data_IF_945714065913
#
_entry.id   IF_945714065913
#
_cell.length_a   1.000
_cell.length_b   1.000
_cell.length_c   1.000
_cell.angle_alpha   90.00
_cell.angle_beta   90.00
_cell.angle_gamma   90.00
#
_symmetry.space_group_name_H-M   'P 1'
#
loop_
_entity.id
_entity.type
_entity.pdbx_description
1 polymer ?
#
# COMPACT_ATOMS: atom_id res chain seq x y z
N UNK A 1 -13.83 16.79 -2.46
CA UNK A 1 -12.92 17.25 -1.68
C UNK A 1 -11.55 17.98 -1.99
N UNK A 2 -10.87 18.69 -1.67
CA UNK A 2 -9.57 18.77 -1.97
C UNK A 2 -8.41 17.98 -1.12
N UNK A 3 -7.30 18.87 -1.67
CA UNK A 3 -5.99 18.39 -0.57
C UNK A 3 -6.19 19.65 0.85
N UNK A 4 -5.77 18.64 1.51
CA UNK A 4 -5.40 19.69 2.97
C UNK A 4 -4.05 19.60 3.39
N UNK A 5 -3.82 20.73 4.22
CA UNK A 5 -2.69 20.70 5.22
C UNK A 5 -3.00 21.08 6.83
N UNK A 6 -2.14 20.44 7.65
CA UNK A 6 -2.67 21.10 9.25
C UNK A 6 -1.70 21.89 8.96
N UNK A 7 -2.25 23.41 10.21
CA UNK A 7 -1.77 24.61 10.28
C UNK A 7 -0.59 24.45 10.32
N UNK A 8 0.85 24.05 11.11
CA UNK A 8 1.88 23.98 11.22
C UNK A 8 2.74 23.26 9.77
N UNK A 9 2.16 22.95 8.67
CA UNK A 9 2.36 22.36 7.44
C UNK A 9 2.90 20.40 7.75
N UNK A 10 2.99 19.92 8.85
CA UNK A 10 3.73 18.78 9.01
C UNK A 10 2.68 17.70 8.27
N UNK A 11 1.63 17.33 8.41
CA UNK A 11 0.57 16.79 8.15
C UNK A 11 -0.23 16.88 6.59
N UNK A 12 0.04 16.51 5.89
CA UNK A 12 -1.20 16.56 4.22
C UNK A 12 -1.85 15.06 4.27
N UNK A 13 -2.82 15.97 3.77
CA UNK A 13 -3.74 14.88 2.81
C UNK A 13 -4.26 15.22 1.75
N UNK A 14 -3.26 13.83 0.93
CA UNK A 14 -3.65 14.55 -0.79
C UNK A 14 -5.03 13.31 -1.03
N UNK A 15 -5.84 14.38 -1.51
CA UNK A 15 -7.00 13.54 -2.50
C UNK A 15 -7.04 13.45 -3.38
N UNK A 16 -7.06 11.86 -3.99
CA UNK A 16 -6.98 11.12 -5.12
C UNK A 16 -6.84 9.87 -5.45
N UNK A 17 -6.37 9.88 -7.16
CA UNK A 17 -5.64 8.05 -7.02
C UNK A 17 -4.74 7.82 -6.22
N UNK A 18 -4.56 7.47 -5.47
CA UNK A 18 -2.83 7.64 -5.20
C UNK A 18 -1.86 6.55 -5.56
N UNK A 19 -1.77 6.37 -6.99
CA UNK A 19 -0.93 6.03 -7.68
C UNK A 19 -0.16 7.48 -8.72
N UNK A 20 -1.78 8.21 -9.22
CA UNK A 20 -1.32 9.40 -9.56
C UNK A 20 -0.91 10.35 -8.49
N UNK A 21 -1.12 10.52 -6.96
CA UNK A 21 -0.28 10.89 -6.20
C UNK A 21 1.27 11.04 -5.59
N UNK A 22 1.28 9.83 -5.65
CA UNK A 22 2.57 8.81 -5.44
C UNK A 22 3.47 9.97 -6.97
N UNK A 23 3.15 10.17 -8.31
CA UNK A 23 3.82 10.59 -9.32
C UNK A 23 4.23 11.85 -8.73
N UNK A 24 3.41 12.54 -8.13
CA UNK A 24 3.39 13.94 -7.60
C UNK A 24 4.46 14.41 -6.61
N UNK A 25 4.94 13.52 -5.68
CA UNK A 25 5.97 13.03 -5.09
C UNK A 25 7.62 12.81 -5.74
N UNK A 26 8.40 13.66 -5.03
CA UNK A 26 9.80 13.77 -5.45
C UNK A 26 10.32 12.18 -5.14
N UNK A 27 11.29 11.83 -6.23
CA UNK A 27 11.81 10.43 -6.26
C UNK A 27 12.74 10.86 -4.79
N UNK A 28 12.94 9.08 -3.97
CA UNK A 28 13.88 9.07 -2.77
C UNK A 28 13.63 10.40 -1.93
N UNK A 29 12.00 10.24 -1.45
CA UNK A 29 11.58 11.64 -0.21
C UNK A 29 10.67 10.91 0.52
N UNK A 30 10.55 9.75 0.30
CA UNK A 30 9.59 8.97 1.52
C UNK A 30 10.88 8.13 2.61
N UNK A 31 10.53 8.38 3.70
CA UNK A 31 11.33 7.43 4.55
C UNK A 31 10.59 6.14 4.81
N UNK A 32 9.47 6.21 5.17
CA UNK A 32 8.95 4.64 5.62
C UNK A 32 7.53 4.83 4.81
N UNK A 33 6.84 3.73 4.27
CA UNK A 33 5.34 3.71 4.08
C UNK A 33 4.83 2.45 4.85
N UNK A 34 3.81 3.02 5.40
CA UNK A 34 2.45 2.36 5.97
C UNK A 34 1.03 2.54 5.42
N UNK A 35 0.57 1.20 4.61
CA UNK A 35 -0.27 0.78 3.90
C UNK A 35 -1.33 0.05 4.13
N UNK A 36 -2.60 0.04 3.65
CA UNK A 36 -3.36 -0.63 3.53
C UNK A 36 -4.51 -0.64 2.47
N UNK A 37 -3.72 -1.53 1.45
CA UNK A 37 -4.23 -1.51 -0.16
C UNK A 37 -5.43 -2.56 0.23
N UNK A 38 -6.14 -2.87 -0.59
CA UNK A 38 -7.22 -3.98 -0.89
C UNK A 38 -6.53 -5.34 -1.07
N UNK A 39 -7.32 -6.58 -0.16
CA UNK A 39 -7.09 -7.39 -0.07
C UNK A 39 -7.56 -8.30 -0.79
N UNK A 40 -8.36 -8.52 -2.00
CA UNK A 40 -8.51 -9.23 -2.68
C UNK A 40 -9.62 -10.28 -2.21
N UNK A 41 -10.47 -9.84 -0.85
CA UNK A 41 -11.37 -10.70 -0.14
C UNK A 41 -12.62 -10.09 -1.18
N UNK A 42 -12.72 -9.33 -1.76
CA UNK A 42 -14.51 -9.26 -2.13
C UNK A 42 -14.90 -8.52 -1.52
N UNK A 43 -14.96 -7.94 0.09
CA UNK A 43 -14.95 -7.97 1.46
C UNK A 43 -16.84 -6.89 0.96
N UNK A 44 -17.82 -7.47 1.81
CA UNK A 44 -18.59 -6.54 1.70
C UNK A 44 -19.47 -6.98 0.11
N UNK A 45 -19.05 -7.50 -1.11
CA UNK A 45 -19.76 -7.15 -2.43
C UNK A 45 -18.60 -6.73 -2.75
N UNK A 46 -17.63 -5.62 -2.53
CA UNK A 46 -17.12 -4.07 -3.03
C UNK A 46 -16.31 -5.28 -4.46
N UNK A 47 -16.60 -4.79 -6.00
CA UNK A 47 -16.05 -5.28 -6.70
C UNK A 47 -14.33 -4.27 -6.77
N UNK A 48 -13.74 -3.33 -6.16
CA UNK A 48 -11.97 -2.88 -6.13
C UNK A 48 -11.29 -3.98 -5.52
N UNK A 49 -12.43 -4.71 -4.19
CA UNK A 49 -11.76 -5.88 -3.54
C UNK A 49 -11.38 -6.99 -4.29
N UNK A 50 -12.30 -7.15 -5.43
CA UNK A 50 -11.95 -8.32 -6.26
C UNK A 50 -10.53 -8.97 -6.09
N UNK A 51 -10.07 -9.93 -5.95
CA UNK A 51 -8.89 -10.64 -6.25
C UNK A 51 -8.09 -10.67 -7.87
N UNK A 52 -9.33 -10.43 -8.79
CA UNK A 52 -8.84 -10.50 -10.24
C UNK A 52 -8.29 -8.80 -10.60
N UNK A 53 -8.66 -7.72 -10.02
CA UNK A 53 -8.55 -6.97 -9.74
C UNK A 53 -7.13 -6.60 -9.18
N UNK A 54 -6.99 -7.05 -7.74
CA UNK A 54 -5.96 -6.74 -6.95
C UNK A 54 -4.68 -7.18 -7.17
N UNK A 55 -4.58 -8.44 -7.73
CA UNK A 55 -3.82 -8.94 -8.29
C UNK A 55 -2.79 -7.96 -9.31
N UNK A 56 -3.24 -7.38 -10.31
CA UNK A 56 -3.09 -6.38 -11.20
C UNK A 56 -2.53 -5.24 -9.94
N UNK A 57 -3.58 -4.44 -9.22
CA UNK A 57 -3.52 -3.36 -8.89
C UNK A 57 -1.89 -3.06 -7.83
N UNK A 58 -1.51 -4.39 -7.23
CA UNK A 58 -0.25 -4.77 -6.14
C UNK A 58 1.35 -4.21 -6.81
N UNK A 59 1.07 -4.93 -7.93
CA UNK A 59 2.23 -4.22 -8.76
C UNK A 59 2.00 -3.00 -9.28
N UNK A 60 1.30 -2.17 -10.00
CA UNK A 60 0.93 -1.02 -10.06
C UNK A 60 1.32 -0.09 -9.04
N UNK A 61 0.55 -0.02 -7.76
CA UNK A 61 0.65 0.74 -6.60
C UNK A 61 2.32 0.58 -6.53
N UNK A 62 2.87 -0.76 -6.50
CA UNK A 62 4.30 -0.91 -5.52
C UNK A 62 5.57 -0.19 -6.45
N UNK A 63 4.88 0.12 -8.25
CA UNK A 63 6.56 1.16 -8.61
C UNK A 63 6.51 2.34 -8.16
N UNK A 64 5.39 3.11 -8.31
CA UNK A 64 5.69 4.69 -7.19
C UNK A 64 5.69 4.46 -6.37
N UNK A 65 5.89 3.67 -5.68
CA UNK A 65 6.09 3.40 -3.90
C UNK A 65 7.68 3.01 -3.55
N UNK A 66 8.22 2.42 -4.74
CA UNK A 66 9.26 2.37 -4.88
C UNK A 66 10.11 3.04 -4.74
N UNK A 67 9.68 3.82 -5.48
CA UNK A 67 10.40 5.35 -6.36
C UNK A 67 10.98 6.17 -5.38
N UNK A 68 9.25 6.60 -4.85
CA UNK A 68 9.23 7.62 -3.81
C UNK A 68 9.88 7.17 -2.72
N UNK A 69 10.20 6.33 -1.99
CA UNK A 69 11.41 5.19 -0.87
C UNK A 69 12.83 5.91 -1.48
N UNK A 70 13.12 5.91 0.10
CA UNK A 70 14.37 6.57 0.12
C UNK A 70 15.31 5.25 0.07
N UNK A 71 17.01 5.16 -0.85
CA UNK A 71 17.07 4.15 -0.09
C UNK A 71 17.60 3.23 1.36
N UNK A 72 17.02 2.40 1.06
CA UNK A 72 17.27 1.72 2.64
C UNK A 72 15.68 1.95 3.48
N UNK A 73 15.20 2.65 2.85
CA UNK A 73 13.44 2.87 3.44
C UNK A 73 12.36 1.70 3.32
N UNK A 74 11.79 1.88 4.23
CA UNK A 74 10.80 0.69 4.82
C UNK A 74 9.23 0.82 4.23
N UNK A 75 8.90 -0.49 3.60
CA UNK A 75 7.15 -0.32 3.68
C UNK A 75 6.78 -1.76 4.62
N UNK A 76 6.05 -1.00 5.11
CA UNK A 76 4.72 -2.31 6.58
C UNK A 76 3.40 -2.11 5.79
N UNK A 77 2.85 -3.32 4.54
CA UNK A 77 2.21 -3.18 3.68
C UNK A 77 1.03 -4.10 4.57
N UNK A 78 -0.24 -4.05 4.89
CA UNK A 78 -1.49 -4.60 5.59
C UNK A 78 -2.21 -5.68 4.81
N UNK A 79 -2.35 -7.13 4.70
CA UNK A 79 -2.47 -8.28 3.88
C UNK A 79 -3.86 -9.18 4.51
N UNK A 80 -4.41 -9.37 3.35
CA UNK A 80 -5.67 -10.65 3.87
C UNK A 80 -4.56 -12.09 4.33
N UNK A 81 -5.28 -12.57 5.09
CA UNK A 81 -4.82 -13.85 5.76
C UNK A 81 -4.83 -15.11 4.12
N UNK A 82 -5.38 -14.84 3.59
CA UNK A 82 -5.73 -15.90 2.11
C UNK A 82 -4.64 -15.34 0.91
N UNK A 83 -4.52 -13.93 0.81
CA UNK A 83 -4.58 -13.32 -0.16
C UNK A 83 -2.85 -12.51 -0.03
N UNK A 84 -1.94 -12.02 1.02
CA UNK A 84 -1.34 -11.51 1.36
C UNK A 84 0.07 -12.25 0.36
N UNK A 85 -0.06 -13.15 0.22
CA UNK A 85 0.99 -13.99 -0.39
C UNK A 85 1.38 -13.43 -2.06
N UNK A 86 0.23 -12.64 -2.72
CA UNK A 86 -0.05 -12.36 -3.85
C UNK A 86 0.65 -10.63 -4.34
N UNK A 87 0.35 -10.20 -2.78
CA UNK A 87 0.94 -8.99 -2.33
C UNK A 87 2.27 -8.57 -2.28
N UNK A 88 2.74 -9.95 -1.38
CA UNK A 88 4.45 -9.89 -1.00
C UNK A 88 4.65 -10.20 -2.50
N UNK A 89 4.30 -11.23 -3.44
CA UNK A 89 5.07 -11.44 -4.96
C UNK A 89 5.17 -10.24 -5.55
N UNK A 90 4.19 -9.81 -5.25
CA UNK A 90 4.22 -8.40 -6.35
C UNK A 90 4.97 -6.98 -5.76
N UNK A 91 5.49 -7.20 -4.13
CA UNK A 91 6.18 -5.96 -4.04
C UNK A 91 7.56 -6.77 -4.60
N UNK A 92 7.53 -7.99 -4.21
CA UNK A 92 9.28 -8.39 -4.65
C UNK A 92 9.52 -8.63 -6.49
N UNK A 93 8.57 -8.63 -6.76
CA UNK A 93 8.85 -8.71 -8.48
C UNK A 93 8.95 -7.17 -8.74
N UNK A 94 8.75 -5.88 -8.42
CA UNK A 94 8.91 -4.56 -7.92
C UNK A 94 10.17 -4.69 -7.94
N UNK A 95 10.77 -5.24 -7.04
CA UNK A 95 11.95 -5.02 -6.75
C UNK A 95 12.61 -4.42 -4.79
N UNK A 96 11.56 -4.98 -4.45
CA UNK A 96 11.68 -4.81 -2.46
C UNK A 96 11.94 -6.02 -2.32
N UNK A 97 12.70 -6.06 -1.03
CA UNK A 97 13.73 -7.19 -0.27
C UNK A 97 12.40 -7.55 0.71
N UNK A 98 11.67 -8.78 0.37
CA UNK A 98 10.97 -9.22 1.34
C UNK A 98 11.80 -9.68 3.27
N UNK A 99 11.58 -8.87 4.12
CA UNK A 99 12.14 -9.14 5.10
C UNK A 99 12.07 -9.45 6.39
N UNK A 100 10.30 -9.37 6.76
CA UNK A 100 9.67 -9.87 7.86
C UNK A 100 8.02 -9.86 7.68
N UNK A 101 7.52 -10.61 8.09
CA UNK A 101 6.49 -11.46 8.63
C UNK A 101 5.91 -10.80 9.21
N UNK A 102 4.72 -9.64 9.35
CA UNK A 102 4.37 -9.44 11.12
C UNK A 102 2.61 -9.99 11.13
N UNK A 103 2.39 -10.99 12.14
CA UNK A 103 1.03 -11.14 12.11
C UNK A 103 0.16 -10.64 13.19
N UNK A 104 -1.06 -10.13 12.73
CA UNK A 104 -1.89 -9.36 13.77
C UNK A 104 -2.71 -11.00 13.85
N UNK A 105 -2.46 -11.16 14.93
CA UNK A 105 -3.56 -12.61 15.43
C UNK A 105 -4.51 -12.17 16.20
N UNK A 106 -5.46 -11.87 16.68
CA UNK A 106 -6.61 -12.01 17.18
C UNK A 106 -7.87 -13.50 17.30
N UNK A 107 -8.22 -14.01 18.21
CA UNK A 107 -9.48 -14.94 18.53
C UNK A 107 -10.77 -14.54 17.87
N UNK A 108 -11.26 -13.74 17.82
CA UNK A 108 -12.17 -12.96 17.27
C UNK A 108 -12.24 -11.87 16.64
N UNK A 109 -13.17 -11.38 15.31
CA UNK A 109 -12.93 -10.76 15.20
C UNK A 109 -13.90 -10.45 13.51
N UNK A 110 -14.05 -9.03 13.08
CA UNK A 110 -14.45 -9.38 11.91
C UNK A 110 -13.47 -8.81 10.74
N UNK A 111 -13.13 -9.35 9.38
CA UNK A 111 -12.09 -8.94 8.85
C UNK A 111 -12.88 -7.71 7.87
#
# INVERSE_FOLDING_TARGET
MGDWTNPDGRVRLLHGDCMIRMEELPSNSIDAIVTDPPYGLAFMGKDWDDISKTKLFHHKWAVPALRVLKPGGHILSCGGDRTYHRMAAALEDVGFEIRHMVLWLYGSGFP
#
